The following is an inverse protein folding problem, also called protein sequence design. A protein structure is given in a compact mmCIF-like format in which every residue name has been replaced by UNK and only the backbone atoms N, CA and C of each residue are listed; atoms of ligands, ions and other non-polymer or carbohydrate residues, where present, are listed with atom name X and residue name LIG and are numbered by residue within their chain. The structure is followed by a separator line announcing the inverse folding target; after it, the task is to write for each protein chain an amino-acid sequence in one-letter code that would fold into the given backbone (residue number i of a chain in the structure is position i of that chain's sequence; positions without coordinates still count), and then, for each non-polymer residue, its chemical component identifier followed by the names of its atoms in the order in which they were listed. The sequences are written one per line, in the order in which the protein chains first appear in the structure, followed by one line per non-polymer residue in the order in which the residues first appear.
data_IF_998108040973
#
_entry.id   IF_998108040973
#
_cell.length_a   1.000
_cell.length_b   1.000
_cell.length_c   1.000
_cell.angle_alpha   90.00
_cell.angle_beta   90.00
_cell.angle_gamma   90.00
#
_symmetry.space_group_name_H-M   'P 1'
#
loop_
_entity.id
_entity.type
_entity.pdbx_description
1 polymer ?
#
# COMPACT_ATOMS: atom_id res chain seq x y z
N UNK A 1 -38.83 -20.21 -15.56
CA UNK A 1 -39.70 -20.14 -15.24
C UNK A 1 -40.28 -20.35 -13.81
N UNK A 2 -40.41 -21.84 -13.49
CA UNK A 2 -40.96 -22.43 -12.51
C UNK A 2 -40.33 -21.13 -11.05
N UNK A 3 -39.64 -20.90 -10.78
CA UNK A 3 -38.77 -20.24 -9.95
C UNK A 3 -39.36 -18.54 -9.76
N UNK A 4 -40.03 -18.15 -11.18
CA UNK A 4 -40.71 -17.14 -11.31
C UNK A 4 -42.24 -16.62 -10.69
N UNK A 5 -42.68 -18.38 -10.80
CA UNK A 5 -43.99 -18.75 -10.97
C UNK A 5 -44.36 -18.40 -9.14
N UNK A 6 -43.28 -19.27 -8.83
CA UNK A 6 -43.32 -19.22 -7.19
C UNK A 6 -42.90 -17.66 -6.25
N UNK A 7 -42.19 -16.95 -6.99
CA UNK A 7 -42.35 -16.19 -6.27
C UNK A 7 -43.20 -14.92 -6.15
N UNK A 8 -43.97 -15.11 -7.81
CA UNK A 8 -45.10 -14.26 -7.53
C UNK A 8 -46.66 -14.80 -6.91
N UNK A 9 -46.40 -15.90 -6.83
CA UNK A 9 -47.40 -16.81 -6.24
C UNK A 9 -46.96 -16.60 -4.32
N UNK A 10 -46.00 -16.62 -4.09
CA UNK A 10 -45.43 -15.29 -2.58
C UNK A 10 -45.67 -13.73 -2.55
N UNK A 11 -45.55 -13.36 -3.44
CA UNK A 11 -45.87 -11.84 -3.46
C UNK A 11 -47.11 -12.26 -3.23
N UNK A 12 -48.22 -12.42 -3.93
CA UNK A 12 -49.55 -12.68 -4.27
C UNK A 12 -49.86 -12.91 -2.69
N UNK A 13 -49.83 -13.70 -2.15
CA UNK A 13 -50.11 -13.87 -0.73
C UNK A 13 -49.64 -13.12 0.45
N UNK A 14 -48.56 -12.37 0.50
CA UNK A 14 -48.34 -11.11 0.90
C UNK A 14 -49.27 -9.95 0.78
N UNK A 15 -49.50 -9.95 -0.58
CA UNK A 15 -50.26 -8.87 -0.90
C UNK A 15 -51.62 -8.73 -0.09
N UNK A 16 -52.25 -10.17 -0.17
CA UNK A 16 -53.51 -10.46 0.79
C UNK A 16 -53.42 -10.01 1.61
N UNK A 17 -52.16 -10.56 2.69
CA UNK A 17 -52.27 -10.04 4.16
C UNK A 17 -51.83 -8.13 4.16
N UNK A 18 -51.07 -7.92 3.35
CA UNK A 18 -50.95 -6.00 3.36
C UNK A 18 -52.81 -5.66 3.07
N UNK A 19 -53.53 -6.12 2.14
CA UNK A 19 -54.86 -5.73 2.28
C UNK A 19 -56.02 -6.32 3.36
N UNK A 20 -55.21 -7.37 4.49
CA UNK A 20 -56.22 -7.75 5.04
C UNK A 20 -55.90 -6.60 6.28
N UNK A 21 -54.69 -6.59 6.64
CA UNK A 21 -54.15 -5.30 7.48
C UNK A 21 -54.55 -3.94 7.62
N UNK A 22 -54.80 -3.90 6.42
CA UNK A 22 -55.68 -2.41 5.47
C UNK A 22 -56.71 -2.21 6.16
N UNK A 23 -57.41 -3.57 5.98
CA UNK A 23 -59.05 -3.33 5.84
C UNK A 23 -59.30 -3.36 7.57
N UNK A 24 -58.65 -4.20 8.16
CA UNK A 24 -58.44 -3.68 9.95
C UNK A 24 -57.91 -2.82 10.32
N UNK A 25 -57.52 -2.06 9.98
CA UNK A 25 -57.52 -1.11 10.41
C UNK A 25 -58.41 0.48 9.99
N UNK A 26 -58.69 -0.16 8.75
CA UNK A 26 -59.59 0.78 8.11
C UNK A 26 -60.99 0.58 9.46
N UNK A 27 -61.55 -0.28 9.17
CA UNK A 27 -62.44 -1.10 10.54
C UNK A 27 -62.53 -0.47 11.89
N UNK A 28 -61.39 -0.40 12.44
CA UNK A 28 -60.95 0.07 13.65
C UNK A 28 -61.47 1.64 13.29
N UNK A 29 -61.06 2.47 12.58
CA UNK A 29 -61.59 3.68 12.38
C UNK A 29 -63.03 3.93 12.04
N UNK A 30 -63.45 3.26 11.45
CA UNK A 30 -64.79 3.25 10.69
C UNK A 30 -65.52 2.87 12.23
N UNK A 31 -65.74 1.86 13.12
CA UNK A 31 -66.18 2.01 14.28
C UNK A 31 -65.90 2.96 15.02
N UNK A 32 -64.58 3.52 15.17
CA UNK A 32 -64.68 4.94 16.15
C UNK A 32 -65.47 6.22 15.85
N UNK A 33 -65.48 6.14 13.94
CA UNK A 33 -66.59 7.06 13.86
C UNK A 33 -68.15 6.87 13.85
N UNK A 34 -68.56 5.41 13.43
CA UNK A 34 -69.38 5.06 13.41
C UNK A 34 -70.28 5.21 15.05
N UNK A 35 -69.49 5.39 16.36
CA UNK A 35 -69.94 5.14 17.54
C UNK A 35 -70.01 7.01 18.16
N UNK A 36 -69.68 7.61 17.13
CA UNK A 36 -69.45 9.61 17.27
C UNK A 36 -68.40 9.34 18.56
N UNK A 37 -67.66 8.72 18.72
CA UNK A 37 -66.25 9.17 19.72
C UNK A 37 -64.97 8.90 19.47
N UNK A 38 -64.49 9.70 20.24
CA UNK A 38 -63.11 10.06 19.71
C UNK A 38 -61.97 8.44 20.18
N UNK A 39 -61.33 8.41 19.41
CA UNK A 39 -60.37 7.13 19.71
C UNK A 39 -59.27 7.30 20.82
N UNK A 40 -60.04 5.92 21.39
CA UNK A 40 -59.65 5.75 22.95
C UNK A 40 -57.86 5.34 22.76
N UNK A 41 -57.13 5.33 23.69
CA UNK A 41 -55.82 5.31 23.80
C UNK A 41 -55.46 4.05 23.38
N UNK A 42 -56.39 2.98 23.33
CA UNK A 42 -56.10 1.47 22.42
C UNK A 42 -56.45 1.20 21.20
N UNK A 43 -56.73 2.19 20.74
CA UNK A 43 -57.44 1.94 19.56
C UNK A 43 -56.21 2.77 18.50
N UNK A 44 -55.55 3.99 19.31
CA UNK A 44 -54.71 4.52 18.83
C UNK A 44 -53.37 3.55 19.20
N UNK A 45 -52.96 2.28 19.80
CA UNK A 45 -52.33 1.97 20.14
C UNK A 45 -52.57 0.19 18.97
N UNK A 46 -53.73 0.45 18.80
CA UNK A 46 -53.77 -0.85 17.73
C UNK A 46 -53.73 -0.04 16.45
N UNK A 47 -53.61 0.53 16.33
CA UNK A 47 -53.80 1.30 15.16
C UNK A 47 -52.08 1.70 14.16
N UNK A 48 -51.66 2.17 15.68
CA UNK A 48 -50.11 1.67 15.46
C UNK A 48 -49.26 0.63 15.53
N UNK A 49 -49.67 -0.82 16.16
CA UNK A 49 -49.65 -2.03 16.15
C UNK A 49 -49.51 -2.50 14.34
N UNK A 50 -50.41 -2.21 13.59
CA UNK A 50 -51.03 -2.55 12.28
C UNK A 50 -50.37 -1.24 11.19
N UNK A 51 -50.02 -0.33 11.71
CA UNK A 51 -49.23 0.30 10.79
C UNK A 51 -48.01 0.29 10.71
N UNK A 52 -46.81 -0.93 12.11
CA UNK A 52 -46.00 -1.11 11.71
C UNK A 52 -46.03 -2.67 11.36
N UNK A 53 -47.13 -3.29 11.49
CA UNK A 53 -46.98 -4.43 10.53
C UNK A 53 -47.48 -4.37 8.77
N UNK A 54 -47.89 -3.15 8.27
CA UNK A 54 -47.76 -2.87 6.95
C UNK A 54 -46.23 -2.69 6.92
N UNK A 55 -46.08 -2.02 7.84
CA UNK A 55 -44.23 -1.57 7.25
C UNK A 55 -43.50 -2.74 6.92
N UNK A 56 -43.35 -3.38 7.47
CA UNK A 56 -42.69 -5.06 7.88
C UNK A 56 -43.24 -5.56 6.38
N UNK A 57 -44.55 -5.34 6.15
CA UNK A 57 -45.08 -6.08 4.54
C UNK A 57 -44.54 -5.33 3.74
N UNK A 58 -44.21 -4.36 3.41
CA UNK A 58 -43.98 -3.84 2.55
C UNK A 58 -42.35 -3.32 2.35
N UNK A 59 -41.35 -3.93 3.46
CA UNK A 59 -40.32 -4.00 3.42
C UNK A 59 -39.92 -5.60 2.41
N UNK A 60 -41.00 -6.58 3.07
CA UNK A 60 -41.08 -8.07 2.29
C UNK A 60 -41.44 -7.77 0.99
N UNK A 61 -42.46 -6.97 0.36
CA UNK A 61 -42.07 -6.80 -1.20
C UNK A 61 -41.66 -6.21 -1.61
N UNK A 62 -40.87 -5.35 -0.99
CA UNK A 62 -39.29 -4.67 -1.59
C UNK A 62 -38.97 -5.73 -2.00
N UNK A 63 -38.21 -6.27 -0.98
CA UNK A 63 -37.23 -7.06 -1.15
C UNK A 63 -37.48 -8.25 -2.04
N UNK A 64 -38.61 -8.73 -2.29
CA UNK A 64 -39.10 -9.97 -3.37
C UNK A 64 -39.29 -9.08 -5.06
N UNK A 65 -39.42 -7.43 -5.28
CA UNK A 65 -39.39 -7.09 -6.15
C UNK A 65 -37.73 -7.14 -6.68
N UNK A 66 -37.00 -6.68 -5.86
CA UNK A 66 -35.36 -6.52 -6.19
C UNK A 66 -35.06 -8.59 -6.64
N UNK A 67 -35.78 -8.84 -5.77
CA UNK A 67 -35.30 -10.48 -6.63
C UNK A 67 -36.05 -11.05 -7.81
N UNK A 68 -36.88 -10.32 -7.95
CA UNK A 68 -37.61 -10.80 -9.15
C UNK A 68 -37.07 -10.02 -10.38
N UNK A 69 -36.71 -8.50 -10.23
CA UNK A 69 -35.94 -7.91 -10.92
C UNK A 69 -34.81 -8.74 -11.47
N UNK A 70 -33.92 -9.20 -10.96
CA UNK A 70 -32.51 -9.93 -11.06
C UNK A 70 -33.08 -11.19 -11.55
N UNK A 71 -34.04 -11.73 -11.53
CA UNK A 71 -34.44 -13.18 -12.37
C UNK A 71 -34.47 -12.57 -13.57
N UNK A 72 -35.46 -11.74 -13.64
CA UNK A 72 -35.52 -11.10 -14.85
C UNK A 72 -34.77 -10.97 -15.80
N UNK A 73 -33.40 -10.24 -15.13
CA UNK A 73 -32.37 -9.60 -15.80
C UNK A 73 -31.50 -11.16 -16.19
N UNK A 74 -31.98 -12.42 -15.27
CA UNK A 74 -31.05 -13.62 -15.69
C UNK A 74 -31.88 -14.18 -16.40
N UNK A 75 -33.03 -14.11 -16.64
CA UNK A 75 -33.57 -14.96 -17.88
C UNK A 75 -33.51 -13.79 -19.65
N UNK A 76 -33.56 -12.82 -19.50
CA UNK A 76 -33.19 -12.28 -20.39
C UNK A 76 -31.57 -12.44 -20.80
N UNK A 77 -31.02 -12.73 -20.28
CA UNK A 77 -29.26 -12.81 -20.52
C UNK A 77 -29.57 -14.87 -20.87
N UNK A 78 -30.22 -15.15 -20.27
CA UNK A 78 -30.52 -16.53 -20.81
C UNK A 78 -30.99 -16.72 -22.40
N UNK A 79 -32.13 -15.91 -22.57
CA UNK A 79 -33.00 -16.16 -23.94
C UNK A 79 -31.73 -15.05 -24.56
N UNK A 80 -31.53 -13.85 -24.51
CA UNK A 80 -30.41 -13.05 -25.30
C UNK A 80 -29.39 -14.45 -26.02
N UNK A 81 -28.67 -15.30 -24.96
CA UNK A 81 -28.23 -16.31 -25.26
C UNK A 81 -28.42 -17.29 -25.81
N UNK A 82 -29.56 -18.12 -25.85
CA UNK A 82 -30.36 -19.13 -26.86
C UNK A 82 -31.03 -18.28 -28.02
N UNK A 83 -31.19 -17.26 -28.44
CA UNK A 83 -31.69 -16.50 -29.55
C UNK A 83 -30.02 -16.15 -30.52
N UNK A 84 -28.99 -16.23 -29.93
CA UNK A 84 -27.89 -16.08 -31.15
C UNK A 84 -28.02 -17.49 -32.18
N UNK A 85 -28.30 -17.01 -33.24
CA UNK A 85 -28.08 -17.62 -34.54
C UNK A 85 -27.54 -18.46 -34.72
N UNK A 86 -27.76 -19.70 -34.19
CA UNK A 86 -26.85 -20.63 -34.50
C UNK A 86 -26.36 -21.05 -36.18
N UNK A 87 -25.24 -20.12 -36.36
CA UNK A 87 -24.13 -20.75 -37.46
C UNK A 87 -24.52 -22.10 -37.92
N UNK A 88 -25.61 -21.89 -38.68
CA UNK A 88 -24.97 -23.19 -39.61
C UNK A 88 -23.85 -23.77 -40.11
N UNK A 89 -23.37 -24.76 -39.46
CA UNK A 89 -21.94 -25.01 -39.77
C UNK A 89 -22.00 -25.65 -41.13
N UNK A 90 -22.18 -24.99 -41.87
CA UNK A 90 -21.55 -25.68 -43.36
C UNK A 90 -20.30 -26.62 -42.87
N UNK A 91 -19.51 -27.81 -43.33
CA UNK A 91 -18.76 -28.30 -42.77
C UNK A 91 -17.47 -28.34 -43.62
N UNK A 92 -17.18 -26.94 -43.24
CA UNK A 92 -15.01 -26.66 -43.67
C UNK A 92 -14.97 -27.28 -42.45
N UNK A 93 -13.98 -28.46 -42.88
CA UNK A 93 -12.89 -29.05 -41.89
C UNK A 93 -12.52 -28.10 -40.93
N UNK A 94 -12.61 -28.25 -39.42
CA UNK A 94 -12.96 -27.60 -38.27
C UNK A 94 -11.46 -26.99 -38.37
N UNK A 95 -11.20 -25.64 -37.84
CA UNK A 95 -10.11 -25.50 -37.35
C UNK A 95 -9.44 -26.66 -36.43
N UNK A 96 -9.35 -27.14 -35.89
CA UNK A 96 -8.85 -28.25 -35.40
C UNK A 96 -8.58 -29.51 -35.50
N UNK A 97 -9.04 -29.96 -36.76
CA UNK A 97 -8.83 -30.48 -37.74
C UNK A 97 -7.61 -30.50 -38.62
N UNK A 98 -6.85 -29.10 -38.54
CA UNK A 98 -5.60 -28.56 -39.42
C UNK A 98 -4.67 -28.69 -38.32
N UNK A 99 -5.43 -28.25 -36.87
CA UNK A 99 -4.07 -28.30 -35.77
C UNK A 99 -3.24 -29.81 -35.68
N UNK A 100 -4.40 -30.58 -35.47
CA UNK A 100 -3.79 -32.06 -35.59
C UNK A 100 -3.29 -32.35 -36.52
N UNK A 101 -3.73 -32.13 -37.75
CA UNK A 101 -2.57 -32.55 -38.81
C UNK A 101 -0.92 -32.50 -39.00
N UNK A 102 -0.44 -33.45 -38.82
CA UNK A 102 1.11 -33.30 -38.86
C UNK A 102 1.94 -32.94 -40.72
N UNK A 103 0.97 -33.13 -41.38
CA UNK A 103 1.16 -33.23 -42.65
C UNK A 103 0.59 -31.83 -43.20
N UNK A 104 0.10 -30.99 -42.49
CA UNK A 104 -0.24 -29.72 -43.13
C UNK A 104 0.66 -28.72 -43.36
N UNK A 105 0.38 -28.26 -44.21
CA UNK A 105 1.85 -27.05 -45.14
C UNK A 105 1.32 -26.29 -44.59
N UNK A 106 2.55 -25.13 -44.26
CA UNK A 106 2.35 -23.67 -43.59
C UNK A 106 1.56 -22.74 -44.15
N UNK A 107 1.21 -22.82 -45.65
CA UNK A 107 -0.10 -22.22 -46.32
C UNK A 107 -1.50 -22.37 -45.85
N UNK A 108 -1.79 -23.74 -45.88
CA UNK A 108 -3.21 -24.48 -44.84
C UNK A 108 -3.07 -23.64 -43.50
N UNK A 109 -1.74 -23.61 -42.77
CA UNK A 109 -2.13 -23.16 -41.44
C UNK A 109 -2.42 -21.94 -41.30
N UNK A 110 -1.77 -20.95 -42.04
CA UNK A 110 -1.46 -19.54 -42.46
C UNK A 110 -3.14 -19.71 -43.03
N UNK A 111 -3.88 -19.95 -43.85
CA UNK A 111 -5.07 -19.68 -44.42
C UNK A 111 -6.14 -20.37 -43.01
N UNK A 112 -6.48 -20.88 -41.84
CA UNK A 112 -6.89 -21.59 -40.98
C UNK A 112 -6.94 -20.30 -39.84
N UNK A 113 -5.27 -19.86 -39.40
CA UNK A 113 -5.55 -18.74 -38.97
C UNK A 113 -6.31 -17.55 -39.26
N UNK A 114 -6.31 -17.60 -40.88
CA UNK A 114 -7.23 -16.15 -41.37
C UNK A 114 -8.63 -16.72 -40.63
N UNK A 115 -9.32 -17.70 -40.99
CA UNK A 115 -10.14 -18.21 -40.97
C UNK A 115 -10.60 -17.86 -39.43
N UNK A 116 -10.04 -18.32 -37.93
CA UNK A 116 -10.45 -18.43 -37.15
C UNK A 116 -10.09 -17.13 -36.36
N UNK A 117 -9.52 -16.12 -36.94
CA UNK A 117 -9.56 -14.88 -36.49
C UNK A 117 -10.47 -13.79 -37.09
N UNK A 118 -11.38 -14.45 -38.37
CA UNK A 118 -12.38 -13.50 -39.13
C UNK A 118 -13.40 -13.47 -38.31
N UNK A 119 -13.58 -13.76 -37.20
CA UNK A 119 -14.91 -14.16 -36.18
C UNK A 119 -14.53 -13.23 -35.20
N UNK A 120 -13.17 -13.26 -34.56
CA UNK A 120 -13.24 -12.58 -33.19
C UNK A 120 -12.17 -11.26 -33.58
N UNK A 121 -12.06 -10.67 -34.87
CA UNK A 121 -11.56 -9.17 -34.66
C UNK A 121 -12.77 -8.13 -35.96
N UNK A 122 -13.80 -7.51 -35.26
CA UNK A 122 -14.64 -7.07 -35.43
C UNK A 122 -14.50 -5.61 -36.42
N UNK A 123 -12.64 -5.37 -36.86
CA UNK A 123 -12.51 -4.28 -37.39
C UNK A 123 -11.42 -4.74 -38.55
N UNK A 124 -12.10 -4.17 -39.62
CA UNK A 124 -11.60 -4.46 -40.73
C UNK A 124 -9.81 -3.95 -41.50
N UNK A 125 -9.45 -2.76 -40.27
CA UNK A 125 -8.13 -2.55 -40.60
C UNK A 125 -7.07 -3.16 -39.91
N UNK A 126 -7.78 -4.04 -38.58
CA UNK A 126 -7.11 -4.86 -38.14
C UNK A 126 -7.31 -6.50 -38.17
N UNK A 127 -7.81 -6.81 -39.14
CA UNK A 127 -7.61 -7.72 -39.72
C UNK A 127 -6.98 -7.79 -41.45
N UNK A 128 -6.45 -6.78 -41.43
CA UNK A 128 -5.75 -5.88 -42.81
C UNK A 128 -4.29 -6.07 -42.02
N UNK A 129 -3.90 -6.15 -40.56
CA UNK A 129 -3.06 -6.12 -40.01
C UNK A 129 -2.61 -7.58 -39.93
N UNK A 130 -3.37 -8.37 -39.14
CA UNK A 130 -3.19 -9.87 -39.13
C UNK A 130 -3.30 -10.51 -40.58
N UNK A 131 -3.48 -10.01 -41.76
CA UNK A 131 -3.24 -10.54 -43.27
C UNK A 131 -1.97 -10.34 -43.45
N UNK A 132 -1.62 -9.21 -42.79
CA UNK A 132 0.18 -8.98 -43.07
C UNK A 132 0.81 -9.55 -42.30
N UNK A 133 0.92 -9.71 -41.23
CA UNK A 133 1.63 -10.44 -40.42
C UNK A 133 1.42 -11.90 -40.61
N UNK A 134 0.56 -12.50 -40.91
CA UNK A 134 0.49 -13.71 -41.30
C UNK A 134 1.43 -13.97 -42.89
N UNK A 135 0.91 -12.86 -43.52
CA UNK A 135 2.27 -12.84 -44.64
C UNK A 135 3.21 -13.15 -44.98
N UNK A 136 3.97 -12.48 -43.78
CA UNK A 136 5.33 -12.28 -43.04
C UNK A 136 5.88 -13.63 -43.06
N UNK A 137 5.10 -14.09 -41.85
CA UNK A 137 5.40 -15.55 -40.90
C UNK A 137 4.68 -16.78 -42.45
N UNK A 138 4.17 -16.76 -44.00
CA UNK A 138 4.16 -17.97 -44.20
C UNK A 138 4.53 -18.66 -44.15
N UNK A 139 5.98 -18.79 -43.86
CA UNK A 139 6.66 -20.04 -43.96
C UNK A 139 7.15 -20.63 -42.64
N UNK A 140 6.56 -20.32 -41.35
CA UNK A 140 6.77 -20.59 -39.94
C UNK A 140 5.94 -21.27 -39.53
N UNK A 141 5.75 -22.76 -39.83
CA UNK A 141 4.61 -23.57 -38.79
C UNK A 141 4.23 -23.77 -38.19
N UNK A 142 5.55 -23.63 -37.09
CA UNK A 142 5.53 -23.58 -35.74
C UNK A 142 4.75 -22.46 -35.54
N UNK A 143 5.03 -21.15 -35.99
CA UNK A 143 4.01 -19.77 -35.33
C UNK A 143 3.34 -19.87 -35.91
N UNK A 144 2.44 -20.55 -36.87
CA UNK A 144 1.10 -20.49 -37.24
C UNK A 144 0.49 -21.30 -36.63
N UNK A 145 0.76 -22.64 -36.14
CA UNK A 145 0.59 -23.30 -34.77
C UNK A 145 -0.06 -22.54 -33.52
N UNK A 146 0.84 -21.91 -33.12
CA UNK A 146 0.93 -21.48 -31.82
C UNK A 146 -0.11 -20.35 -31.78
N UNK A 147 -0.61 -19.46 -33.28
CA UNK A 147 -1.74 -18.64 -32.90
C UNK A 147 -2.92 -19.00 -33.09
N UNK A 148 -2.91 -20.25 -34.05
CA UNK A 148 -3.99 -21.55 -34.15
C UNK A 148 -4.84 -21.71 -32.79
N UNK A 149 -4.05 -22.50 -32.09
CA UNK A 149 -3.94 -23.21 -30.80
C UNK A 149 -4.75 -21.77 -29.89
N UNK A 150 -3.72 -20.81 -30.05
CA UNK A 150 -4.40 -19.95 -29.09
C UNK A 150 -5.93 -18.90 -29.22
N UNK A 151 -6.29 -19.17 -30.55
CA UNK A 151 -7.25 -18.71 -31.26
C UNK A 151 -8.61 -19.49 -30.87
N UNK A 152 -8.53 -20.86 -30.26
CA UNK A 152 -9.63 -21.49 -30.02
C UNK A 152 -10.28 -20.97 -28.60
N UNK A 153 -11.62 -21.38 -28.05
CA UNK A 153 -12.11 -21.03 -27.14
C UNK A 153 -12.06 -22.00 -25.70
N UNK A 154 -11.68 -23.41 -26.24
CA UNK A 154 -11.06 -24.42 -25.33
C UNK A 154 -9.85 -24.06 -24.63
N UNK A 155 -8.64 -23.33 -25.56
CA UNK A 155 -7.43 -23.11 -24.95
C UNK A 155 -7.92 -21.48 -23.63
N UNK A 156 -8.81 -20.56 -24.23
CA UNK A 156 -9.22 -19.52 -23.59
C UNK A 156 -9.67 -19.87 -22.36
N UNK A 157 -10.67 -20.61 -22.47
CA UNK A 157 -11.21 -21.05 -21.22
C UNK A 157 -10.60 -22.30 -20.38
N UNK A 158 -9.72 -22.62 -20.70
CA UNK A 158 -9.08 -23.49 -19.91
C UNK A 158 -7.72 -22.77 -19.34
N UNK A 159 -7.16 -21.52 -20.14
CA UNK A 159 -6.31 -20.65 -19.33
C UNK A 159 -7.01 -20.32 -18.07
N UNK A 160 -8.04 -19.38 -18.75
CA UNK A 160 -8.61 -18.61 -17.42
C UNK A 160 -8.68 -19.58 -16.36
N UNK A 161 -8.99 -21.00 -16.20
CA UNK A 161 -8.79 -21.91 -15.45
C UNK A 161 -7.45 -21.49 -14.36
N UNK A 162 -6.46 -21.72 -15.37
CA UNK A 162 -5.19 -22.22 -14.72
C UNK A 162 -4.83 -21.12 -14.04
N UNK A 163 -5.17 -19.48 -14.27
CA UNK A 163 -4.23 -18.73 -14.00
C UNK A 163 -5.36 -18.12 -12.54
N UNK A 164 -7.01 -18.73 -12.50
CA UNK A 164 -7.52 -18.60 -11.45
C UNK A 164 -7.17 -19.69 -10.36
N UNK A 165 -5.93 -20.69 -10.89
CA UNK A 165 -5.81 -21.42 -9.75
C UNK A 165 -6.49 -22.60 -9.48
N UNK A 166 -7.82 -22.82 -10.69
CA UNK A 166 -8.12 -23.76 -10.88
C UNK A 166 -8.14 -25.22 -11.82
N UNK A 167 -6.63 -25.38 -12.24
CA UNK A 167 -6.43 -26.37 -12.67
C UNK A 167 -6.74 -27.92 -13.03
N UNK A 168 -7.31 -28.14 -11.47
CA UNK A 168 -7.99 -29.48 -11.87
C UNK A 168 -9.13 -29.41 -12.44
N UNK A 169 -10.12 -28.23 -12.59
CA UNK A 169 -11.55 -28.36 -13.29
C UNK A 169 -11.46 -28.18 -14.79
N UNK A 170 -10.06 -28.15 -15.04
CA UNK A 170 -9.87 -28.98 -16.66
C UNK A 170 -10.57 -29.76 -17.59
N UNK A 171 -11.48 -29.48 -18.09
CA UNK A 171 -11.98 -30.59 -19.16
C UNK A 171 -10.70 -31.49 -19.97
N UNK A 172 -10.97 -33.00 -20.46
CA UNK A 172 -10.40 -33.47 -21.60
C UNK A 172 -10.06 -32.37 -22.91
N UNK A 173 -10.96 -31.87 -23.57
CA UNK A 173 -10.43 -31.06 -24.48
C UNK A 173 -10.18 -29.43 -24.27
N UNK A 174 -9.83 -29.29 -22.96
CA UNK A 174 -9.02 -27.88 -22.64
C UNK A 174 -7.83 -28.39 -22.14
N UNK A 175 -7.64 -29.37 -21.44
CA UNK A 175 -6.38 -30.20 -21.55
C UNK A 175 -5.58 -30.53 -23.18
N UNK A 176 -6.50 -30.79 -23.64
CA UNK A 176 -5.45 -31.70 -24.79
C UNK A 176 -5.60 -29.89 -25.88
N UNK A 177 -5.93 -29.39 -25.94
CA UNK A 177 -6.02 -27.63 -26.18
C UNK A 177 -4.73 -27.37 -25.59
N UNK A 178 -4.20 -27.00 -24.59
CA UNK A 178 -3.41 -26.85 -24.01
C UNK A 178 -2.42 -27.63 -23.99
N UNK A 179 -2.39 -28.97 -24.22
CA UNK A 179 -1.37 -29.95 -24.33
C UNK A 179 -0.43 -30.12 -25.75
N UNK A 180 -1.51 -29.68 -26.79
CA UNK A 180 -1.03 -29.77 -27.91
C UNK A 180 0.23 -28.56 -28.16
N UNK A 181 0.35 -27.51 -27.31
CA UNK A 181 1.23 -26.55 -27.24
C UNK A 181 2.90 -26.50 -26.73
N UNK A 182 2.94 -27.40 -26.42
CA UNK A 182 4.33 -28.14 -25.55
C UNK A 182 5.45 -28.46 -26.49
N UNK A 183 6.18 -27.44 -27.35
CA UNK A 183 6.90 -27.60 -27.97
C UNK A 183 8.25 -28.15 -27.08
N UNK A 184 9.30 -28.74 -28.08
CA UNK A 184 10.48 -29.61 -27.09
C UNK A 184 10.81 -28.67 -25.76
N UNK A 185 11.02 -27.64 -25.98
CA UNK A 185 11.76 -26.22 -25.13
C UNK A 185 10.79 -25.79 -23.99
N UNK A 186 9.31 -26.22 -23.93
CA UNK A 186 8.41 -25.61 -22.91
C UNK A 186 7.96 -24.25 -22.46
N UNK A 187 8.81 -23.37 -23.15
CA UNK A 187 8.99 -22.38 -22.70
C UNK A 187 8.11 -20.90 -23.86
N UNK A 188 7.63 -21.57 -24.13
CA UNK A 188 6.69 -20.63 -25.47
C UNK A 188 5.82 -20.20 -25.21
N UNK A 189 4.55 -21.10 -24.39
CA UNK A 189 2.92 -20.64 -24.24
C UNK A 189 2.50 -20.10 -23.17
N UNK A 190 3.15 -20.09 -22.55
CA UNK A 190 2.53 -18.52 -21.29
C UNK A 190 2.51 -17.70 -21.99
N UNK A 191 0.98 -17.18 -22.30
CA UNK A 191 1.16 -15.73 -22.71
C UNK A 191 1.34 -15.34 -21.87
N UNK A 192 2.93 -14.09 -22.17
CA UNK A 192 3.20 -12.85 -21.32
C UNK A 192 2.43 -12.15 -20.78
N UNK A 193 1.90 -12.53 -19.91
CA UNK A 193 1.17 -11.76 -19.01
C UNK A 193 1.79 -10.85 -18.60
N UNK A 194 1.55 -9.72 -18.93
CA UNK A 194 2.74 -8.94 -18.36
C UNK A 194 1.84 -8.49 -16.72
N UNK A 195 3.14 -8.61 -15.72
CA UNK A 195 2.25 -8.72 -14.36
C UNK A 195 2.27 -7.22 -14.18
N UNK A 196 1.18 -6.03 -14.38
CA UNK A 196 2.11 -5.01 -14.16
C UNK A 196 1.94 -4.18 -12.52
N UNK A 197 2.77 -5.43 -11.59
CA UNK A 197 2.98 -4.84 -10.29
C UNK A 197 4.46 -4.13 -10.34
N UNK A 198 4.97 -3.30 -10.01
CA UNK A 198 6.67 -2.87 -10.57
C UNK A 198 7.03 -3.33 -8.76
N UNK A 199 7.93 -4.26 -8.81
CA UNK A 199 8.60 -4.57 -7.74
C UNK A 199 9.70 -3.39 -7.74
N UNK A 200 9.75 -2.93 -6.50
CA UNK A 200 10.71 -1.96 -6.47
C UNK A 200 12.13 -2.92 -5.88
N UNK A 201 13.09 -2.39 -6.68
CA UNK A 201 14.48 -3.45 -6.46
C UNK A 201 15.31 -2.11 -6.02
N UNK A 202 14.89 -1.46 -5.14
CA UNK A 202 16.18 -0.65 -5.01
C UNK A 202 16.71 -1.01 -3.15
N UNK A 203 17.99 -1.04 -3.08
CA UNK A 203 18.32 -1.48 -1.18
C UNK A 203 18.27 0.28 -0.56
N UNK A 204 17.11 0.96 -0.50
CA UNK A 204 16.96 1.88 0.31
C UNK A 204 16.18 1.37 1.61
N UNK A 205 16.63 1.92 2.82
CA UNK A 205 16.02 1.75 4.34
C UNK A 205 14.49 2.47 4.51
N UNK A 206 13.74 1.90 5.37
CA UNK A 206 12.56 2.37 5.75
C UNK A 206 13.18 3.36 6.86
N UNK A 207 12.33 4.52 7.35
CA UNK A 207 12.50 5.26 8.57
C UNK A 207 12.31 4.81 9.71
N UNK A 208 13.07 4.55 10.31
CA UNK A 208 13.14 4.00 11.72
C UNK A 208 12.97 4.46 12.52
N UNK A 209 13.85 6.45 12.35
CA UNK A 209 13.45 7.09 13.20
C UNK A 209 12.19 6.96 13.87
N UNK A 210 11.42 7.32 12.76
CA UNK A 210 9.82 8.27 12.64
C UNK A 210 9.04 7.28 13.38
N UNK A 211 9.03 5.92 13.88
CA UNK A 211 8.73 5.13 14.59
C UNK A 211 8.80 5.21 15.97
N UNK A 212 9.84 5.54 16.36
CA UNK A 212 10.44 6.21 17.66
C UNK A 212 10.43 7.16 18.51
N UNK A 213 10.31 8.31 17.17
CA UNK A 213 10.39 9.78 17.00
C UNK A 213 9.20 10.53 17.72
N UNK A 214 8.98 11.58 18.44
CA UNK A 214 7.97 12.14 18.44
C UNK A 214 7.62 12.86 16.91
N UNK A 215 6.17 13.26 16.30
CA UNK A 215 6.04 13.16 14.76
C UNK A 215 4.88 14.01 15.61
N UNK A 216 5.03 15.63 15.09
CA UNK A 216 3.93 16.56 15.25
C UNK A 216 3.45 17.27 13.82
N UNK A 217 2.60 17.12 14.05
CA UNK A 217 1.54 17.69 12.66
C UNK A 217 1.08 19.36 12.62
N UNK A 218 1.22 20.21 11.98
CA UNK A 218 1.80 21.53 12.57
C UNK A 218 -0.22 21.93 11.67
N UNK A 219 -0.51 22.87 12.62
CA UNK A 219 -2.59 22.98 12.58
C UNK A 219 -2.97 24.10 11.33
N UNK A 220 -1.63 24.96 11.31
CA UNK A 220 -1.79 26.12 10.63
C UNK A 220 -1.06 25.99 9.33
N UNK A 221 -1.72 26.63 7.90
CA UNK A 221 -1.00 26.49 6.89
C UNK A 221 0.12 27.49 6.33
N UNK A 222 -0.24 28.27 7.27
CA UNK A 222 1.19 29.29 7.39
C UNK A 222 2.44 29.15 7.83
N UNK A 223 2.15 27.61 8.65
CA UNK A 223 3.17 27.68 9.86
C UNK A 223 4.91 27.14 8.73
N UNK A 224 5.68 27.64 9.15
CA UNK A 224 6.74 26.77 8.70
C UNK A 224 7.86 26.54 9.44
N UNK A 225 7.59 26.63 10.52
CA UNK A 225 8.36 26.20 11.94
C UNK A 225 7.21 25.78 13.69
N UNK A 226 7.66 24.54 14.15
CA UNK A 226 7.05 24.26 14.77
C UNK A 226 8.05 25.00 16.29
N UNK A 227 7.03 25.48 17.37
CA UNK A 227 7.77 26.08 18.53
C UNK A 227 7.58 25.12 19.60
N UNK A 228 8.09 24.82 20.53
CA UNK A 228 8.36 24.33 21.58
C UNK A 228 8.69 25.22 22.97
N UNK A 229 7.81 24.13 24.16
CA UNK A 229 8.35 25.32 25.30
C UNK A 229 9.08 23.86 26.23
N UNK A 230 10.46 24.52 26.76
CA UNK A 230 11.31 23.82 27.53
C UNK A 230 11.50 24.73 28.43
N UNK A 231 11.61 23.83 29.57
CA UNK A 231 12.03 24.73 31.20
C UNK A 231 13.17 23.56 31.92
N UNK A 232 13.75 24.11 32.21
CA UNK A 232 14.90 23.38 33.27
C UNK A 232 14.12 23.00 34.58
N UNK A 233 12.51 23.67 35.04
CA UNK A 233 12.44 23.48 35.90
C UNK A 233 12.50 24.19 37.63
N UNK A 234 11.71 24.09 38.21
CA UNK A 234 12.36 24.85 40.12
C UNK A 234 13.06 23.71 40.47
N UNK A 235 14.22 24.68 41.03
CA UNK A 235 14.61 23.77 42.06
C UNK A 235 14.18 24.19 43.47
N UNK A 236 14.21 23.34 44.43
CA UNK A 236 13.98 22.62 46.04
C UNK A 236 14.94 23.18 46.62
N UNK A 237 14.72 23.59 47.90
CA UNK A 237 15.72 23.31 49.04
C UNK A 237 15.03 22.71 50.44
N UNK A 238 15.55 21.94 51.17
CA UNK A 238 15.29 22.44 52.63
C UNK A 238 16.27 23.01 53.13
N UNK A 239 15.33 23.63 53.71
CA UNK A 239 16.01 25.09 54.42
C UNK A 239 15.80 25.48 56.29
N UNK A 240 16.64 25.95 57.08
CA UNK A 240 16.17 26.05 58.55
C UNK A 240 15.28 27.00 58.69
N UNK A 241 14.73 26.54 59.69
CA UNK A 241 13.77 27.72 60.39
C UNK A 241 13.83 29.04 60.51
N UNK A 242 13.34 29.98 59.93
CA UNK A 242 13.17 31.19 59.68
C UNK A 242 14.57 31.41 58.81
N UNK A 243 15.05 30.69 57.91
CA UNK A 243 15.70 31.06 56.63
C UNK A 243 14.55 31.38 55.59
N UNK A 244 15.59 32.50 54.50
CA UNK A 244 14.44 33.15 53.40
C UNK A 244 14.62 32.04 52.32
N UNK A 245 13.41 32.16 51.97
CA UNK A 245 13.51 30.92 50.78
C UNK A 245 14.31 31.85 49.56
N UNK A 246 14.92 31.14 48.63
CA UNK A 246 15.44 31.44 47.66
C UNK A 246 14.13 31.66 46.43
N UNK A 247 15.11 32.39 45.68
CA UNK A 247 13.52 32.78 43.96
C UNK A 247 14.21 31.58 43.05
N UNK A 248 13.67 31.07 42.95
CA UNK A 248 13.89 29.59 42.19
C UNK A 248 13.28 29.83 40.87
N UNK A 249 12.97 31.24 40.66
CA UNK A 249 11.77 31.28 39.39
C UNK A 249 12.21 30.27 38.20
N UNK A 250 11.51 29.76 37.36
CA UNK A 250 11.73 28.86 36.22
C UNK A 250 12.39 29.49 34.86
N UNK A 251 12.99 29.33 34.03
CA UNK A 251 13.25 30.06 32.89
C UNK A 251 12.56 29.08 32.02
N UNK A 252 12.53 29.61 30.97
CA UNK A 252 11.73 28.92 30.01
C UNK A 252 12.62 29.23 28.51
N UNK A 253 13.00 27.94 27.84
CA UNK A 253 13.33 28.06 26.11
C UNK A 253 12.40 27.84 25.32
N UNK A 254 12.45 28.21 24.18
CA UNK A 254 11.75 28.14 23.26
C UNK A 254 12.72 27.70 21.72
N UNK A 255 12.72 26.48 21.82
CA UNK A 255 13.24 24.94 21.11
C UNK A 255 12.83 25.57 19.36
N UNK A 256 12.40 26.06 18.28
CA UNK A 256 11.97 25.71 17.30
C UNK A 256 12.74 25.04 16.13
N UNK A 257 11.42 23.67 15.73
CA UNK A 257 11.80 23.19 14.41
C UNK A 257 11.22 23.92 12.88
N UNK A 258 12.55 23.78 12.15
CA UNK A 258 11.74 24.33 11.58
C UNK A 258 11.58 23.37 10.27
N UNK A 259 10.54 23.86 9.17
CA UNK A 259 9.96 22.49 8.26
C UNK A 259 11.14 23.00 6.42
N UNK A 260 11.12 22.37 6.00
CA UNK A 260 11.90 22.33 4.69
C UNK A 260 11.15 21.14 3.68
N UNK A 261 11.08 21.92 2.48
CA UNK A 261 10.48 21.57 1.12
C UNK A 261 11.08 20.44 0.30
N UNK A 262 10.10 19.18 0.65
CA UNK A 262 11.01 17.85 -0.44
C UNK A 262 9.89 17.96 -1.41
N UNK A 263 10.66 17.17 -2.88
CA UNK A 263 10.08 17.05 -4.16
C UNK A 263 10.90 15.89 -4.79
N UNK A 264 9.43 15.29 -5.63
CA UNK A 264 10.09 13.96 -6.36
C UNK A 264 9.58 14.31 -7.74
N UNK A 265 10.09 14.42 -8.87
CA UNK A 265 9.35 14.11 -10.33
C UNK A 265 9.45 12.83 -10.77
N UNK A 266 8.62 12.28 -11.51
CA UNK A 266 8.34 11.44 -12.38
C UNK A 266 8.13 11.75 -13.23
N UNK A 267 8.38 11.01 -14.52
CA UNK A 267 7.77 10.89 -15.94
C UNK A 267 7.81 10.32 -16.95
N UNK A 268 6.60 9.66 -17.81
CA UNK A 268 6.20 8.63 -18.97
C UNK A 268 6.19 9.15 -19.89
N UNK A 269 5.57 8.18 -21.23
CA UNK A 269 5.45 8.90 -22.81
C UNK A 269 4.06 8.67 -21.88
N UNK A 270 3.08 9.66 -22.92
CA UNK A 270 1.92 8.99 -23.13
C UNK A 270 1.60 7.73 -23.23
N UNK A 271 2.28 6.98 -24.64
CA UNK A 271 1.77 5.83 -25.04
C UNK A 271 2.29 4.35 -23.61
N UNK A 272 2.98 4.77 -22.24
CA UNK A 272 3.24 4.04 -21.63
C UNK A 272 2.63 3.79 -20.69
N UNK A 273 1.90 5.51 -20.81
CA UNK A 273 0.27 5.34 -19.26
C UNK A 273 -0.75 4.44 -19.85
N UNK A 274 -0.83 4.96 -21.44
CA UNK A 274 -2.56 4.33 -22.06
C UNK A 274 -2.03 2.57 -22.25
N UNK A 275 -0.80 2.20 -22.32
CA UNK A 275 -1.11 0.43 -22.40
C UNK A 275 -0.37 -0.31 -21.09
N UNK A 276 -0.37 0.99 -19.61
CA UNK A 276 -0.26 0.38 -18.41
C UNK A 276 -1.34 0.30 -17.52
N UNK A 277 -2.15 -0.46 -17.56
CA UNK A 277 -3.00 -0.39 -16.25
C UNK A 277 -2.34 0.07 -15.25
N UNK A 278 -2.95 1.10 -14.24
CA UNK A 278 -2.45 1.17 -13.11
C UNK A 278 -1.44 1.84 -12.84
N UNK A 279 -0.24 2.41 -13.66
CA UNK A 279 0.70 3.07 -13.84
C UNK A 279 1.06 3.94 -12.49
N UNK A 280 -0.18 4.92 -12.65
CA UNK A 280 -0.06 6.05 -11.58
C UNK A 280 -0.30 5.80 -10.41
N UNK A 281 -1.04 4.28 -9.94
CA UNK A 281 -1.00 3.69 -8.50
C UNK A 281 0.58 3.22 -8.00
N UNK A 282 1.10 2.68 -9.02
CA UNK A 282 2.79 2.16 -8.84
C UNK A 282 3.51 3.28 -8.52
N UNK A 283 3.30 4.23 -9.73
CA UNK A 283 3.98 5.80 -8.91
C UNK A 283 3.96 5.93 -7.77
N UNK A 284 2.61 6.20 -7.39
CA UNK A 284 2.35 6.40 -6.08
C UNK A 284 3.41 6.28 -5.01
N UNK A 285 3.10 4.68 -5.28
CA UNK A 285 3.93 3.78 -4.10
C UNK A 285 5.42 3.75 -4.38
N UNK A 286 6.22 4.48 -5.44
CA UNK A 286 7.48 4.45 -5.78
C UNK A 286 7.90 5.45 -4.76
N UNK A 287 6.85 6.85 -5.29
CA UNK A 287 6.73 8.60 -4.22
C UNK A 287 6.92 8.15 -2.79
N UNK A 288 6.16 7.20 -2.53
CA UNK A 288 6.43 6.85 -0.80
C UNK A 288 7.32 6.35 -0.38
N UNK A 289 8.21 5.33 -0.92
CA UNK A 289 8.84 5.11 -1.04
C UNK A 289 10.47 5.84 -0.96
N UNK A 290 10.68 6.67 -1.81
CA UNK A 290 11.42 8.14 -2.41
C UNK A 290 11.38 8.43 -0.75
N UNK A 291 10.00 9.12 -0.34
CA UNK A 291 9.88 10.07 0.31
C UNK A 291 10.51 8.92 2.09
N UNK A 292 10.51 7.88 2.48
CA UNK A 292 10.84 7.25 3.43
C UNK A 292 12.53 7.45 3.06
N UNK A 293 12.97 7.11 2.18
CA UNK A 293 14.42 7.07 2.18
C UNK A 293 14.52 8.30 2.38
N UNK A 294 14.52 9.18 1.39
CA UNK A 294 14.86 10.86 1.78
C UNK A 294 15.07 11.05 3.34
N UNK A 295 13.77 11.22 4.10
CA UNK A 295 13.29 11.40 5.52
C UNK A 295 13.91 10.86 5.71
N UNK A 296 14.42 9.27 5.91
CA UNK A 296 15.70 7.98 6.94
C UNK A 296 16.55 9.09 6.77
N UNK A 297 17.49 9.22 5.69
CA UNK A 297 18.73 9.67 5.60
C UNK A 297 18.84 11.03 6.50
N UNK A 298 17.76 11.96 6.00
CA UNK A 298 17.56 13.40 6.53
C UNK A 298 17.58 13.30 7.78
N UNK A 299 16.95 12.64 8.59
CA UNK A 299 16.51 12.61 9.65
C UNK A 299 17.79 11.95 10.73
N UNK A 300 18.98 10.90 10.07
CA UNK A 300 19.93 10.28 10.72
C UNK A 300 21.14 11.59 10.70
N UNK A 301 21.17 12.10 9.34
CA UNK A 301 22.68 12.76 8.85
C UNK A 301 22.63 14.44 8.31
N UNK A 302 20.74 14.16 8.68
CA UNK A 302 20.70 15.87 7.92
C UNK A 302 21.21 17.13 8.42
N UNK A 303 21.72 18.19 7.51
CA UNK A 303 23.06 19.34 7.61
C UNK A 303 22.27 20.07 8.98
N UNK A 304 20.23 20.23 8.41
CA UNK A 304 19.91 21.10 8.61
C UNK A 304 19.39 22.82 8.22
N UNK A 305 20.17 22.44 7.01
CA UNK A 305 20.58 23.62 5.81
C UNK A 305 19.34 22.89 4.72
N UNK A 306 18.26 23.57 4.45
CA UNK A 306 17.40 23.36 3.52
C UNK A 306 17.07 21.89 3.54
N UNK A 307 17.27 21.30 4.35
CA UNK A 307 16.89 19.90 5.20
C UNK A 307 16.57 19.44 6.66
N UNK A 308 16.21 18.39 6.88
CA UNK A 308 15.83 18.26 8.13
C UNK A 308 17.27 18.32 9.21
N UNK A 309 17.68 18.74 10.77
CA UNK A 309 18.55 18.61 11.59
C UNK A 309 18.58 17.19 11.49
N UNK A 310 19.62 16.37 11.06
CA UNK A 310 19.27 15.06 11.64
C UNK A 310 19.44 14.96 13.20
N UNK A 311 19.60 13.32 13.95
CA UNK A 311 20.06 13.46 15.16
C UNK A 311 21.69 13.23 15.09
N UNK A 312 22.17 12.38 14.63
CA UNK A 312 23.72 12.53 14.50
C UNK A 312 24.48 13.79 14.75
N UNK A 313 24.03 14.48 13.58
CA UNK A 313 24.42 16.21 13.28
C UNK A 313 24.08 16.78 14.35
N UNK A 314 22.68 16.81 15.14
CA UNK A 314 22.42 18.05 16.24
C UNK A 314 22.76 17.77 17.26
N UNK A 315 23.23 16.25 17.97
CA UNK A 315 24.10 15.80 18.99
C UNK A 315 25.80 16.00 19.09
N UNK A 316 26.20 15.61 18.04
CA UNK A 316 27.80 16.57 17.43
C UNK A 316 27.83 18.15 17.15
N UNK A 317 27.00 18.90 17.11
CA UNK A 317 26.96 20.20 17.50
C UNK A 317 27.11 20.47 18.89
N UNK A 318 26.68 19.53 19.86
CA UNK A 318 26.73 19.69 21.10
C UNK A 318 28.13 18.69 22.03
N UNK A 319 29.10 19.67 22.66
CA UNK A 319 30.11 18.58 23.25
C UNK A 319 29.90 18.10 24.80
N UNK A 320 28.71 18.49 25.28
CA UNK A 320 28.28 17.28 26.37
C UNK A 320 27.68 16.35 26.84
N UNK A 321 26.73 16.13 25.03
CA UNK A 321 26.44 14.63 24.94
C UNK A 321 27.30 13.69 23.88
N UNK A 322 28.50 14.25 23.59
CA UNK A 322 29.23 13.49 23.23
C UNK A 322 30.21 12.51 24.31
N UNK A 323 30.12 11.31 24.03
CA UNK A 323 31.25 10.68 24.40
C UNK A 323 31.77 9.76 23.26
N UNK A 324 33.35 9.35 23.71
CA UNK A 324 34.46 8.91 23.00
C UNK A 324 34.91 7.48 22.97
N UNK A 325 34.53 6.64 22.60
CA UNK A 325 35.33 5.24 22.72
C UNK A 325 36.87 5.54 23.58
N UNK A 326 37.02 4.07 23.90
CA UNK A 326 38.14 4.28 24.90
C UNK A 326 39.44 4.16 23.77
N UNK A 327 39.35 3.24 22.53
CA UNK A 327 40.39 3.08 21.85
C UNK A 327 39.57 3.42 20.14
N UNK A 328 40.72 3.53 19.02
CA UNK A 328 40.17 4.28 17.95
C UNK A 328 39.95 3.48 17.10
N UNK A 329 38.83 3.63 16.72
CA UNK A 329 37.94 2.96 15.19
C UNK A 329 37.55 1.20 16.00
N UNK A 330 37.10 1.46 17.06
CA UNK A 330 36.84 -0.36 17.74
C UNK A 330 35.69 0.49 19.06
N UNK A 331 34.87 -0.60 19.51
CA UNK A 331 34.19 -0.58 20.17
C UNK A 331 34.48 -1.17 21.05
N UNK A 332 34.04 -0.96 22.35
CA UNK A 332 34.44 -2.08 23.69
C UNK A 332 33.27 -2.02 24.18
N UNK A 333 32.88 -2.82 25.22
CA UNK A 333 31.82 -3.08 26.36
C UNK A 333 31.82 -2.26 27.17
N UNK A 334 32.84 -1.43 27.87
CA UNK A 334 33.22 -0.22 28.61
C UNK A 334 32.81 0.76 27.83
N UNK A 335 33.09 1.43 26.92
CA UNK A 335 32.22 2.62 26.16
C UNK A 335 30.52 2.30 25.60
N UNK A 336 30.23 0.84 25.63
CA UNK A 336 28.54 1.02 26.12
C UNK A 336 28.23 1.17 27.02
N UNK A 337 28.95 0.66 28.26
CA UNK A 337 28.76 0.78 29.50
C UNK A 337 28.94 2.21 30.02
N UNK A 338 29.94 3.01 29.59
CA UNK A 338 29.80 4.20 30.06
C UNK A 338 28.81 4.96 29.05
N UNK A 339 28.10 4.56 27.89
CA UNK A 339 27.23 5.54 27.18
C UNK A 339 25.88 5.10 27.77
N UNK A 340 25.64 3.74 28.50
CA UNK A 340 24.18 3.35 28.98
C UNK A 340 24.31 4.25 30.09
N UNK A 341 25.27 4.63 31.09
CA UNK A 341 25.53 5.17 32.72
C UNK A 341 25.26 6.49 32.47
N UNK A 342 25.47 7.26 31.72
CA UNK A 342 25.65 8.66 30.89
C UNK A 342 24.20 9.21 31.34
N UNK A 343 23.38 8.76 30.53
CA UNK A 343 22.06 9.16 30.43
C UNK A 343 21.56 9.18 32.26
N UNK A 344 20.66 10.12 32.15
CA UNK A 344 20.14 10.35 33.19
C UNK A 344 18.62 9.67 33.31
N UNK A 345 18.89 8.91 34.61
CA UNK A 345 17.76 7.65 35.22
C UNK A 345 16.29 8.40 34.72
N UNK A 346 15.87 9.43 34.64
CA UNK A 346 14.87 9.76 33.99
C UNK A 346 14.32 9.66 32.67
N UNK A 347 15.29 9.44 31.67
CA UNK A 347 15.17 9.24 30.45
C UNK A 347 15.63 8.06 30.20
N UNK A 348 16.39 7.52 30.81
CA UNK A 348 16.37 5.96 30.39
C UNK A 348 15.61 4.88 30.51
N UNK A 349 14.80 5.25 31.23
CA UNK A 349 13.68 4.28 31.16
C UNK A 349 12.57 4.27 29.48
N UNK A 350 12.98 4.90 29.07
CA UNK A 350 12.27 5.38 27.50
C UNK A 350 13.21 5.20 26.19
N UNK A 351 14.62 5.09 26.70
CA UNK A 351 15.79 5.25 25.68
C UNK A 351 15.85 3.80 25.15
N UNK A 352 15.93 4.38 23.56
CA UNK A 352 16.44 3.64 23.21
C UNK A 352 17.51 3.41 22.46
N UNK A 353 18.83 2.36 21.88
CA UNK A 353 19.64 2.36 20.91
C UNK A 353 19.53 2.84 19.70
N UNK A 354 19.92 3.47 18.90
CA UNK A 354 20.23 3.57 17.49
C UNK A 354 21.35 3.50 17.17
N UNK A 355 21.85 2.55 15.90
CA UNK A 355 23.01 2.62 15.47
C UNK A 355 23.09 1.79 13.65
N UNK A 356 23.86 1.44 13.29
CA UNK A 356 23.76 0.91 11.82
C UNK A 356 23.92 -0.61 12.19
N UNK A 357 23.09 -1.40 11.18
CA UNK A 357 23.37 -2.77 11.19
C UNK A 357 24.96 -3.11 11.60
N UNK A 358 25.84 -2.95 11.27
CA UNK A 358 26.91 -3.53 11.42
C UNK A 358 27.77 -3.40 12.71
N UNK A 359 27.24 -2.01 13.48
CA UNK A 359 27.36 -1.48 14.68
C UNK A 359 26.74 -2.94 15.76
N UNK A 360 25.28 -3.17 15.28
CA UNK A 360 24.67 -3.56 15.99
C UNK A 360 25.20 -5.50 15.88
N UNK A 361 25.80 -5.74 14.94
CA UNK A 361 26.70 -7.45 14.65
C UNK A 361 28.00 -6.89 15.86
N UNK A 362 29.03 -5.91 15.33
CA UNK A 362 30.33 -6.34 16.17
C UNK A 362 29.97 -5.65 17.33
N UNK A 363 28.57 -5.37 18.05
CA UNK A 363 28.75 -5.61 19.48
C UNK A 363 27.97 -6.94 20.02
N UNK A 364 27.58 -7.46 19.32
CA UNK A 364 27.26 -8.70 19.03
C UNK A 364 28.35 -9.78 19.42
N UNK A 365 28.91 -9.44 18.22
CA UNK A 365 30.40 -10.21 18.49
C UNK A 365 31.38 -10.22 19.65
N UNK A 366 31.33 -9.28 20.35
CA UNK A 366 32.02 -9.07 21.68
C UNK A 366 31.54 -9.82 22.45
N UNK A 367 30.60 -10.13 22.65
CA UNK A 367 30.17 -11.55 23.84
C UNK A 367 30.84 -12.54 23.45
N UNK A 368 31.00 -13.03 22.37
CA UNK A 368 31.73 -14.32 21.63
C UNK A 368 33.58 -14.66 22.52
N UNK A 369 33.85 -13.56 21.87
CA UNK A 369 35.09 -13.06 22.47
C UNK A 369 35.66 -12.96 23.88
N UNK A 370 34.56 -12.62 24.58
CA UNK A 370 34.74 -12.45 26.31
C UNK A 370 34.55 -13.91 27.21
N UNK A 371 34.14 -14.67 26.00
CA UNK A 371 33.10 -16.25 26.59
C UNK A 371 32.11 -16.09 27.85
N UNK A 372 31.77 -15.01 27.49
CA UNK A 372 30.45 -14.32 27.99
C UNK A 372 29.44 -13.65 27.08
N UNK A 373 28.63 -14.99 26.66
CA UNK A 373 26.79 -15.07 25.80
C UNK A 373 26.55 -13.45 26.60
N UNK A 374 26.80 -12.42 25.63
CA UNK A 374 26.53 -10.95 25.69
C UNK A 374 25.20 -10.58 25.00
N UNK A 375 24.87 -11.29 24.11
CA UNK A 375 23.39 -11.71 23.06
C UNK A 375 22.78 -12.97 24.12
N UNK A 376 22.54 -13.33 24.54
CA UNK A 376 21.97 -14.60 25.76
C UNK A 376 20.29 -13.95 25.50
N UNK A 377 19.68 -12.74 25.23
CA UNK A 377 18.90 -12.43 25.57
C UNK A 377 18.22 -12.41 24.33
N UNK A 378 18.45 -13.14 22.93
CA UNK A 378 17.91 -13.15 21.81
C UNK A 378 17.29 -14.42 22.03
N UNK A 379 16.17 -14.24 22.53
CA UNK A 379 14.86 -15.31 22.54
C UNK A 379 14.61 -15.11 20.99
N UNK A 380 14.70 -16.34 20.66
CA UNK A 380 13.69 -16.26 19.00
C UNK A 380 12.33 -15.83 18.96
N UNK A 381 12.32 -14.75 18.21
CA UNK A 381 11.15 -13.60 17.73
C UNK A 381 11.03 -12.36 18.78
N UNK A 382 11.80 -12.14 19.38
CA UNK A 382 11.88 -11.10 20.24
C UNK A 382 12.18 -9.73 19.87
N UNK A 383 12.05 -8.76 19.60
CA UNK A 383 12.94 -7.07 18.98
C UNK A 383 14.34 -7.34 19.55
N UNK A 384 14.98 -7.06 19.45
CA UNK A 384 16.83 -7.03 19.61
C UNK A 384 16.76 -6.22 20.91
N UNK A 385 17.05 -6.50 21.88
CA UNK A 385 17.62 -5.77 23.28
C UNK A 385 18.91 -5.35 23.62
N UNK A 386 19.50 -3.87 23.64
CA UNK A 386 20.89 -4.42 25.15
C UNK A 386 20.62 -3.52 25.89
N UNK A 387 20.85 -3.94 26.83
CA UNK A 387 21.13 -3.60 28.55
C UNK A 387 19.33 -3.34 28.85
N UNK A 388 18.71 -4.11 28.10
CA UNK A 388 16.85 -4.61 28.10
C UNK A 388 16.53 -3.12 27.66
N UNK A 389 17.11 -2.75 26.81
CA UNK A 389 16.40 -1.06 25.90
C UNK A 389 16.80 -1.74 24.37
N UNK A 390 15.04 -1.12 23.94
CA UNK A 390 14.94 -2.02 22.22
C UNK A 390 16.65 -1.30 21.11
N UNK A 391 17.38 -2.08 20.35
CA UNK A 391 17.91 -1.30 19.73
C UNK A 391 17.04 -0.86 18.69
N UNK A 392 17.36 -0.39 17.62
CA UNK A 392 16.78 0.15 16.65
C UNK A 392 17.57 0.72 15.51
N UNK A 393 18.16 -0.56 14.07
CA UNK A 393 18.96 -0.34 13.15
C UNK A 393 18.51 0.48 11.61
N UNK A 394 19.13 1.17 11.91
CA UNK A 394 19.18 2.15 10.62
C UNK A 394 19.74 1.96 9.37
N UNK A 395 19.92 1.57 8.48
CA UNK A 395 21.11 1.87 7.53
C UNK A 395 21.79 3.51 7.07
N UNK A 396 20.96 4.32 7.73
CA UNK A 396 20.78 5.45 6.88
C UNK A 396 22.17 5.84 8.21
N UNK A 397 22.36 5.54 9.03
CA UNK A 397 22.86 6.03 10.41
C UNK A 397 24.98 5.41 10.24
N UNK A 398 25.54 6.69 10.34
CA UNK A 398 26.76 6.33 9.89
C UNK A 398 27.33 5.35 10.12
N UNK A 399 27.99 4.68 8.69
CA UNK A 399 28.61 2.90 9.27
C UNK A 399 30.38 3.35 9.03
N UNK A 400 30.76 4.17 8.94
CA UNK A 400 32.30 4.65 8.80
C UNK A 400 32.93 4.85 10.54
N UNK A 401 34.37 4.06 10.26
CA UNK A 401 34.68 4.01 11.53
C UNK A 401 36.30 4.35 10.64
N UNK A 402 36.90 5.42 11.34
CA UNK A 402 38.03 6.44 10.90
C UNK A 402 38.72 6.24 12.32
N UNK A 403 40.39 6.49 12.16
CA UNK A 403 41.44 6.40 13.16
C UNK A 403 41.81 8.11 13.32
N UNK A 404 41.44 8.69 12.03
CA UNK A 404 41.68 10.22 11.69
C UNK A 404 40.59 11.42 12.46
N UNK A 405 39.55 10.76 12.27
CA UNK A 405 38.24 11.91 12.59
C UNK A 405 37.41 10.97 13.56
N UNK A 406 37.06 12.11 14.47
CA UNK A 406 35.55 11.92 15.05
C UNK A 406 34.59 10.95 14.71
N UNK A 407 34.23 10.03 14.12
CA UNK A 407 33.13 9.32 13.75
C UNK A 407 31.76 9.08 14.06
N UNK A 408 30.79 9.40 14.11
CA UNK A 408 29.35 9.18 14.72
C UNK A 408 29.17 7.62 14.86
N UNK A 409 28.60 6.89 16.00
CA UNK A 409 28.50 5.55 15.73
C UNK A 409 26.91 5.18 16.31
N UNK A 410 26.95 5.52 17.79
CA UNK A 410 25.76 4.69 18.01
C UNK A 410 25.51 6.52 19.18
N UNK A 411 23.71 6.27 18.64
CA UNK A 411 22.68 7.08 19.48
C UNK A 411 22.08 6.96 20.60
N UNK A 412 22.44 6.73 22.04
CA UNK A 412 21.77 6.33 23.24
C UNK A 412 20.61 7.11 23.58
N UNK A 413 19.75 7.04 23.54
CA UNK A 413 18.25 8.23 24.64
C UNK A 413 16.93 8.30 24.28
N UNK A 414 15.88 9.12 24.89
CA UNK A 414 14.86 8.89 24.69
C UNK A 414 14.20 10.03 23.80
N UNK A 415 14.46 9.02 22.27
CA UNK A 415 13.71 9.79 21.23
C UNK A 415 12.57 10.20 21.16
N UNK A 416 11.67 10.69 22.43
CA UNK A 416 10.49 11.54 22.47
C UNK A 416 11.01 12.93 22.38
N UNK A 417 11.95 13.22 22.90
CA UNK A 417 12.75 14.82 22.65
C UNK A 417 13.41 14.74 21.14
N UNK A 418 13.21 13.77 20.21
CA UNK A 418 13.63 14.42 18.77
C UNK A 418 12.28 14.43 18.06
N UNK A 419 12.36 15.75 18.02
CA UNK A 419 10.65 15.95 16.93
C UNK A 419 10.72 16.12 15.40
N UNK A 420 10.03 15.15 14.75
CA UNK A 420 9.64 15.82 13.36
C UNK A 420 8.30 16.05 13.20
N UNK A 421 8.46 17.58 12.50
CA UNK A 421 7.36 17.94 11.73
C UNK A 421 7.03 18.00 10.96
N UNK A 422 5.95 17.54 10.56
CA UNK A 422 4.70 17.38 8.98
C UNK A 422 4.28 18.71 9.23
N UNK A 423 4.66 18.77 7.84
CA UNK A 423 2.86 19.89 7.76
C UNK A 423 1.42 19.23 6.56
N UNK A 424 0.49 19.18 7.41
CA UNK A 424 -1.03 18.55 7.04
C UNK A 424 -0.62 19.10 5.26
N UNK A 425 -1.43 18.04 4.76
CA UNK A 425 -1.89 18.27 3.12
C UNK A 425 -0.90 18.33 2.09
N UNK A 426 0.70 18.40 2.66
CA UNK A 426 1.66 18.48 1.98
C UNK A 426 2.26 17.41 1.22
N UNK A 427 2.23 15.88 1.48
CA UNK A 427 2.06 14.97 0.44
C UNK A 427 1.65 14.99 -0.87
N UNK A 428 1.15 15.72 -1.85
CA UNK A 428 0.56 16.12 -2.62
C UNK A 428 1.20 15.57 -4.23
N UNK A 429 0.47 14.45 -4.58
CA UNK A 429 1.09 14.01 -6.43
C UNK A 429 0.43 15.21 -7.36
N UNK A 430 0.47 16.15 -7.99
CA UNK A 430 0.39 16.91 -9.17
C UNK A 430 0.26 16.48 -10.34
N UNK A 431 -0.59 15.74 -11.20
CA UNK A 431 -0.53 15.41 -12.61
C UNK A 431 -0.73 16.11 -13.27
N UNK A 432 0.36 15.99 -14.04
CA UNK A 432 1.23 17.65 -15.50
C UNK A 432 0.43 16.56 -16.83
N UNK A 433 -0.50 17.21 -17.28
CA UNK A 433 -0.81 16.03 -18.94
C UNK A 433 0.02 16.58 -19.75
N UNK A 434 0.51 17.19 -19.67
CA UNK A 434 1.60 17.80 -20.81
C UNK A 434 2.71 18.41 -20.82
N UNK A 435 3.39 17.82 -21.28
CA UNK A 435 5.00 18.51 -20.97
C UNK A 435 5.60 18.87 -22.60
N UNK A 436 6.54 20.27 -22.04
CA UNK A 436 7.17 20.84 -22.97
C UNK A 436 8.42 20.43 -23.38
N UNK A 437 9.47 20.55 -24.32
CA UNK A 437 10.46 20.54 -24.87
C UNK A 437 11.41 21.71 -24.50
N UNK A 438 11.82 21.58 -23.47
CA UNK A 438 12.77 23.27 -23.02
C UNK A 438 13.45 23.60 -24.50
N UNK A 439 13.96 22.59 -25.68
CA UNK A 439 15.06 23.14 -26.77
C UNK A 439 13.46 24.38 -27.80
N UNK A 440 12.56 23.47 -27.77
CA UNK A 440 11.08 23.75 -28.92
C UNK A 440 10.28 24.32 -28.41
N UNK A 441 10.11 24.05 -27.16
CA UNK A 441 8.51 24.39 -26.44
C UNK A 441 7.73 23.78 -27.13
N UNK A 442 7.68 23.08 -27.87
CA UNK A 442 6.24 22.02 -28.14
C UNK A 442 5.97 20.91 -27.20
N UNK A 443 5.11 20.47 -27.31
CA UNK A 443 4.69 19.32 -26.85
C UNK A 443 5.03 18.03 -27.27
N UNK A 444 5.78 17.64 -26.24
CA UNK A 444 6.58 16.53 -26.58
C UNK A 444 6.44 14.87 -26.62
N UNK A 445 4.85 14.76 -25.99
CA UNK A 445 4.39 13.47 -25.82
C UNK A 445 4.66 12.66 -24.27
N UNK A 446 5.43 13.57 -23.63
CA UNK A 446 5.36 13.03 -21.98
C UNK A 446 4.25 13.52 -21.04
N UNK A 447 4.19 12.81 -20.38
CA UNK A 447 3.18 12.86 -18.97
C UNK A 447 4.09 13.01 -17.78
N UNK A 448 3.86 13.74 -16.81
CA UNK A 448 4.52 14.27 -15.49
C UNK A 448 3.24 14.09 -13.99
N UNK A 449 4.27 13.32 -13.48
CA UNK A 449 3.84 13.65 -11.90
C UNK A 449 5.36 13.94 -11.29
N UNK A 450 4.55 15.25 -10.56
CA UNK A 450 5.24 16.16 -9.68
C UNK A 450 4.85 15.81 -7.99
N UNK A 451 5.57 15.21 -7.20
CA UNK A 451 5.42 15.14 -5.86
C UNK A 451 6.32 16.28 -4.82
N UNK A 452 5.24 16.77 -4.00
CA UNK A 452 6.05 17.61 -3.20
C UNK A 452 5.60 17.60 -1.53
N UNK A 453 6.44 17.54 -0.61
CA UNK A 453 5.74 17.46 1.07
C UNK A 453 6.89 18.69 1.65
N UNK A 454 6.22 19.02 2.78
CA UNK A 454 7.06 19.39 4.17
C UNK A 454 7.53 18.87 5.03
N UNK A 455 8.67 18.60 5.60
CA UNK A 455 9.15 17.75 6.83
C UNK A 455 9.95 18.52 7.89
N UNK A 456 10.09 18.80 8.99
CA UNK A 456 11.30 19.58 9.57
C UNK A 456 11.48 17.90 10.48
N UNK A 457 13.16 18.15 11.25
CA UNK A 457 13.63 17.37 12.58
C UNK A 457 14.35 18.51 13.30
N UNK A 458 14.11 18.13 14.39
CA UNK A 458 15.27 18.64 15.39
C UNK A 458 15.49 17.72 16.84
N UNK A 459 15.98 17.73 17.36
CA UNK A 459 16.78 17.76 18.54
C UNK A 459 16.39 19.47 20.02
N UNK A 460 14.91 18.33 20.53
CA UNK A 460 14.46 19.62 21.38
C UNK A 460 15.59 19.68 22.55
N UNK A 461 15.80 18.30 22.79
CA UNK A 461 16.75 18.42 24.28
C UNK A 461 17.96 16.99 24.61
N UNK A 462 18.94 17.74 24.04
CA UNK A 462 20.24 17.27 23.54
C UNK A 462 20.78 16.21 24.61
N UNK A 463 20.33 16.73 26.03
CA UNK A 463 20.50 16.01 27.62
C UNK A 463 19.80 14.71 27.41
N UNK A 464 18.51 14.86 26.76
CA UNK A 464 18.08 12.93 26.90
C UNK A 464 19.26 12.12 26.09
N UNK A 465 20.30 12.63 25.12
CA UNK A 465 21.23 11.68 24.41
C UNK A 465 22.12 11.42 24.86
N UNK A 466 23.06 10.31 24.61
CA UNK A 466 24.08 10.39 24.28
C UNK A 466 24.93 10.12 22.65
N UNK A 467 25.67 10.83 22.27
CA UNK A 467 26.37 10.40 20.86
C UNK A 467 27.62 9.68 21.24
N UNK A 468 27.88 8.17 20.77
CA UNK A 468 29.28 7.89 20.68
C UNK A 468 29.68 7.96 19.83
N UNK A 469 31.09 8.59 20.09
CA UNK A 469 32.03 8.53 18.50
C UNK A 469 33.36 7.78 18.80
N UNK A 470 33.99 7.71 17.83
CA UNK A 470 35.04 7.35 17.68
C UNK A 470 36.27 7.96 18.30
N UNK A 471 37.22 7.55 19.10
CA UNK A 471 38.68 8.49 19.41
C UNK A 471 39.25 8.29 18.05
N UNK A 472 40.03 9.93 17.98
CA UNK A 472 40.88 9.70 17.10
C UNK A 472 42.50 9.30 17.48
N UNK A 473 43.42 8.56 16.93
CA UNK A 473 44.62 7.63 17.00
C UNK A 473 45.35 9.53 16.66
N UNK A 474 45.86 9.79 18.24
CA UNK A 474 47.14 10.63 18.38
C UNK A 474 48.20 10.74 17.66
#
# INVERSE_FOLDING_TARGET
MKALELLRQERSKIEEKRSAALEAMEAVATAAITEERSLTDSDSAEVEARQAEIAGIDEQLEALDEREAELVKIQERTEARANRPSLQVISTPDSTDVLNDRSATPMQLADAVTRSLEGKVDDAENMDHVRKLVKRHKGDREWARGLLARATDEYESGWAKVVTGRAWQLNEEERTAMSTLTDANGNYLVPTHLDPTVIITNSGSSNALRAISRVVTLTRPGDTSWQGITSAGITASFDAQLTEVSDDTPTFGQPSVSVHKAQAFAQASIEADDDISGLAGELLAMFADARDRLEGAAHCTGSGTNEPWGIFTALDANTNVELVTNTAAAIFKADLDTTYRSVPVRWRGRSSWLMNPQWALEIQNLGTALGASYSSDLPQGTTDTLYRRPVVESDDAPNTATTTVRDNRIVFGDFTNYVIVDKPGSFAVEYIPVMFNTATNLPDGRRGWYCHWRTGADSVNDLAFRLLQDKTSA
#
